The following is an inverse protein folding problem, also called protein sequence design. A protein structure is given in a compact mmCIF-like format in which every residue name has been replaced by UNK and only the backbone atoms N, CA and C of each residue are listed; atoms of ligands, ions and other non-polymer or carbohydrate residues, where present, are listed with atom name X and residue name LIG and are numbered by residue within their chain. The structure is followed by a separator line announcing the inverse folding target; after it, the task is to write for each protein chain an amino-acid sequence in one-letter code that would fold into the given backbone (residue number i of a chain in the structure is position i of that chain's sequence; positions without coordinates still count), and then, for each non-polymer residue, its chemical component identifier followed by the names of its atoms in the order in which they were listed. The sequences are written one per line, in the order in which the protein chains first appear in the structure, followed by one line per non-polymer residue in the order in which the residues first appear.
data_IF_542536378157
#
_entry.id   IF_542536378157
#
_cell.length_a   1.000
_cell.length_b   1.000
_cell.length_c   1.000
_cell.angle_alpha   90.00
_cell.angle_beta   90.00
_cell.angle_gamma   90.00
#
_symmetry.space_group_name_H-M   'P 1'
#
loop_
_entity.id
_entity.type
_entity.pdbx_description
1 polymer ?
#
# COMPACT_ATOMS: atom_id res chain seq x y z
N UNK A 1 -3.01 43.81 -42.33
CA UNK A 1 -1.76 44.49 -43.25
C UNK A 1 -0.14 44.36 -42.64
N UNK A 2 0.63 43.99 -43.36
CA UNK A 2 1.59 43.90 -42.81
C UNK A 2 2.35 42.95 -41.79
N UNK A 3 2.79 41.54 -42.06
CA UNK A 3 3.85 41.14 -42.98
C UNK A 3 5.27 40.95 -42.23
N UNK A 4 6.00 39.97 -42.52
CA UNK A 4 7.29 39.37 -42.44
C UNK A 4 7.70 39.05 -40.99
N UNK A 5 8.55 38.04 -41.11
CA UNK A 5 9.16 37.28 -41.15
C UNK A 5 10.71 36.86 -41.35
N UNK A 6 10.81 35.26 -41.50
CA UNK A 6 11.46 34.05 -40.83
C UNK A 6 13.41 34.44 -40.50
N UNK A 7 13.69 33.39 -40.01
CA UNK A 7 14.32 32.41 -40.19
C UNK A 7 15.08 31.52 -39.33
N UNK A 8 15.22 30.38 -39.77
CA UNK A 8 15.51 29.66 -38.98
C UNK A 8 17.02 29.15 -38.85
N UNK A 9 17.75 28.34 -38.24
CA UNK A 9 18.87 27.26 -38.35
C UNK A 9 19.42 26.28 -37.97
N UNK A 10 19.41 25.59 -39.24
CA UNK A 10 19.70 24.23 -38.85
C UNK A 10 21.22 23.78 -38.41
N UNK A 11 21.08 22.54 -37.92
CA UNK A 11 22.97 22.28 -37.63
C UNK A 11 22.41 20.48 -37.59
N UNK A 12 23.37 19.45 -38.04
CA UNK A 12 23.50 18.20 -38.57
C UNK A 12 23.68 17.15 -37.39
N UNK A 13 22.98 16.04 -37.69
CA UNK A 13 23.83 14.67 -36.86
C UNK A 13 24.97 14.46 -37.97
N UNK A 14 26.23 14.17 -37.09
CA UNK A 14 27.25 13.37 -38.00
C UNK A 14 26.96 11.86 -37.12
N UNK A 15 27.02 10.87 -38.26
CA UNK A 15 27.15 9.74 -38.24
C UNK A 15 28.28 9.21 -38.06
N UNK A 16 28.46 7.99 -37.19
CA UNK A 16 30.05 7.48 -36.73
C UNK A 16 29.52 5.92 -37.23
N UNK A 17 30.51 5.75 -38.32
CA UNK A 17 30.64 4.46 -38.94
C UNK A 17 31.74 3.29 -38.17
N UNK A 18 30.74 2.22 -37.89
CA UNK A 18 31.63 0.82 -38.13
C UNK A 18 33.19 0.66 -37.45
N UNK A 19 32.67 -0.39 -36.18
CA UNK A 19 33.88 -1.36 -36.71
C UNK A 19 33.30 -2.67 -35.69
N UNK A 20 33.33 -3.80 -36.67
CA UNK A 20 33.13 -5.57 -36.04
C UNK A 20 34.22 -5.83 -36.00
N UNK A 21 34.12 -6.33 -34.81
CA UNK A 21 35.57 -8.06 -34.28
C UNK A 21 34.66 -8.92 -33.96
N UNK A 22 35.05 -10.04 -34.49
CA UNK A 22 34.64 -11.20 -34.32
C UNK A 22 35.67 -12.04 -33.84
N UNK A 23 35.25 -11.92 -32.78
CA UNK A 23 36.32 -13.09 -31.79
C UNK A 23 36.04 -14.30 -32.09
N UNK A 24 37.02 -15.05 -32.86
CA UNK A 24 37.18 -16.77 -32.94
C UNK A 24 37.85 -17.16 -31.59
N UNK A 25 36.77 -18.38 -31.09
CA UNK A 25 37.24 -18.60 -29.83
C UNK A 25 38.32 -20.32 -30.07
N UNK A 26 38.99 -20.88 -30.08
CA UNK A 26 39.78 -21.99 -30.17
C UNK A 26 39.47 -23.26 -29.30
N UNK A 27 39.16 -23.90 -30.08
CA UNK A 27 38.81 -25.74 -29.63
C UNK A 27 39.72 -26.11 -28.93
N UNK A 28 40.01 -26.30 -27.91
CA UNK A 28 40.99 -27.29 -26.99
C UNK A 28 40.49 -28.69 -26.94
N UNK A 29 40.56 -29.28 -27.48
CA UNK A 29 40.46 -31.00 -27.64
C UNK A 29 41.53 -31.52 -27.07
N UNK A 30 41.22 -31.95 -25.48
CA UNK A 30 41.69 -32.54 -24.50
C UNK A 30 41.89 -34.08 -24.66
N UNK A 31 42.61 -34.93 -24.57
CA UNK A 31 42.29 -36.42 -24.47
C UNK A 31 42.15 -37.12 -23.28
N UNK A 32 41.20 -37.60 -23.42
CA UNK A 32 40.80 -38.41 -21.98
C UNK A 32 42.07 -39.67 -21.53
N UNK A 33 42.79 -39.65 -20.65
CA UNK A 33 43.63 -40.63 -20.26
C UNK A 33 42.80 -41.82 -19.52
N UNK A 34 42.59 -42.80 -19.42
CA UNK A 34 41.84 -43.69 -18.64
C UNK A 34 42.71 -44.11 -17.51
N UNK A 35 42.58 -44.31 -16.38
CA UNK A 35 43.23 -44.31 -15.06
C UNK A 35 42.34 -45.33 -14.27
N UNK A 36 42.85 -46.45 -13.55
CA UNK A 36 42.22 -47.37 -13.07
C UNK A 36 41.03 -46.68 -11.64
N UNK A 37 39.94 -47.37 -11.50
CA UNK A 37 39.45 -47.11 -9.66
C UNK A 37 40.05 -47.19 -8.74
N UNK A 38 40.36 -46.33 -7.84
CA UNK A 38 40.72 -46.38 -6.39
C UNK A 38 39.04 -47.13 -5.81
N UNK A 39 38.66 -47.80 -5.49
CA UNK A 39 37.89 -48.64 -5.01
C UNK A 39 37.67 -47.38 -3.46
N UNK A 40 37.12 -46.28 -3.15
CA UNK A 40 36.40 -45.50 -2.18
C UNK A 40 35.56 -46.21 -1.36
N UNK A 41 35.33 -46.65 -0.40
CA UNK A 41 34.29 -47.16 0.99
C UNK A 41 33.71 -46.07 1.30
N UNK A 42 32.55 -45.61 0.74
CA UNK A 42 31.73 -44.70 1.10
C UNK A 42 31.12 -45.00 2.58
N UNK A 43 31.59 -44.12 3.44
CA UNK A 43 30.63 -44.59 4.71
C UNK A 43 29.10 -44.09 4.15
N UNK A 44 28.36 -44.79 5.25
CA UNK A 44 26.95 -44.73 5.05
C UNK A 44 26.36 -43.41 5.63
N UNK A 45 26.24 -42.50 4.86
CA UNK A 45 25.86 -41.18 5.74
C UNK A 45 24.19 -41.65 6.33
N UNK A 46 23.76 -42.22 6.78
CA UNK A 46 22.64 -42.38 7.68
C UNK A 46 21.96 -40.82 7.60
N UNK A 47 20.99 -40.21 6.71
CA UNK A 47 20.35 -39.20 6.98
C UNK A 47 19.65 -38.81 8.04
N UNK A 48 20.10 -38.47 9.01
CA UNK A 48 19.20 -38.25 10.17
C UNK A 48 18.14 -36.43 9.53
N UNK A 49 16.55 -37.37 9.42
CA UNK A 49 15.35 -36.40 8.92
C UNK A 49 15.56 -35.41 9.94
N UNK A 50 16.04 -34.00 9.88
CA UNK A 50 16.32 -33.02 10.24
C UNK A 50 14.81 -33.00 10.43
N UNK A 51 13.56 -32.73 11.32
CA UNK A 51 11.95 -32.24 11.49
C UNK A 51 12.47 -31.05 10.22
N UNK A 52 11.88 -30.77 9.70
CA UNK A 52 11.27 -29.38 9.07
C UNK A 52 10.38 -28.86 10.27
N UNK A 53 10.32 -27.70 10.77
CA UNK A 53 9.95 -26.95 11.58
C UNK A 53 8.63 -26.81 10.47
N UNK A 54 7.30 -26.93 11.06
CA UNK A 54 6.25 -26.43 10.91
C UNK A 54 6.12 -25.07 10.88
N UNK A 55 6.20 -24.49 9.94
CA UNK A 55 6.05 -22.85 10.19
C UNK A 55 4.71 -23.22 10.63
N UNK A 56 4.57 -22.61 11.41
CA UNK A 56 2.86 -21.80 12.08
C UNK A 56 2.18 -20.84 10.81
N UNK A 57 2.03 -21.64 9.95
CA UNK A 57 1.14 -20.83 9.37
C UNK A 57 0.38 -19.50 9.86
N UNK A 58 -0.21 -18.96 10.94
CA UNK A 58 -0.86 -18.44 11.59
C UNK A 58 -1.51 -17.73 10.46
N UNK A 59 -2.77 -18.57 10.60
CA UNK A 59 -3.65 -18.13 9.10
C UNK A 59 -4.25 -16.78 9.76
N UNK A 60 -3.95 -15.45 9.43
CA UNK A 60 -4.32 -14.57 10.25
C UNK A 60 -6.08 -14.62 9.64
N UNK A 61 -6.89 -14.86 11.16
CA UNK A 61 -8.30 -14.80 11.30
C UNK A 61 -8.73 -13.40 10.67
N UNK A 62 -9.41 -13.74 9.97
CA UNK A 62 -10.13 -12.53 9.19
C UNK A 62 -10.92 -11.65 9.98
N UNK A 63 -11.15 -10.18 10.28
CA UNK A 63 -11.51 -9.33 11.15
C UNK A 63 -12.17 -8.16 10.25
N UNK A 64 -13.67 -8.27 10.85
CA UNK A 64 -14.61 -6.79 9.83
C UNK A 64 -14.09 -5.88 11.08
N UNK A 65 -14.65 -4.80 10.43
CA UNK A 65 -14.61 -3.41 11.17
C UNK A 65 -15.90 -3.49 11.76
N UNK A 66 -15.46 -2.91 13.31
CA UNK A 66 -17.03 -2.12 14.13
C UNK A 66 -17.53 -1.44 13.59
N UNK A 67 -18.89 -1.52 13.90
CA UNK A 67 -19.84 -0.26 13.44
C UNK A 67 -19.20 0.63 14.31
N UNK A 68 -18.95 1.94 13.48
CA UNK A 68 -18.52 3.05 14.24
C UNK A 68 -20.16 4.33 14.03
N UNK A 69 -20.73 4.88 15.41
CA UNK A 69 -21.55 6.34 15.53
C UNK A 69 -21.47 7.10 14.50
N UNK A 70 -22.56 7.33 13.54
CA UNK A 70 -22.94 8.88 13.29
C UNK A 70 -22.77 9.85 14.15
N UNK A 71 -21.47 11.30 13.59
CA UNK A 71 -21.32 11.74 14.39
C UNK A 71 -19.86 11.70 15.26
N UNK A 72 -19.57 10.52 15.18
CA UNK A 72 -18.11 10.79 15.38
C UNK A 72 -17.02 11.55 14.91
N UNK A 73 -16.43 12.25 15.56
CA UNK A 73 -15.34 13.26 15.26
C UNK A 73 -13.79 12.57 14.83
N UNK A 74 -13.55 12.88 13.77
CA UNK A 74 -11.93 12.44 13.67
C UNK A 74 -11.49 12.61 14.37
N UNK A 75 -10.48 11.75 15.47
CA UNK A 75 -9.57 12.02 16.61
C UNK A 75 -8.19 12.47 15.47
N UNK A 76 -7.71 13.55 16.70
CA UNK A 76 -6.87 13.90 16.58
C UNK A 76 -5.77 12.99 16.43
N UNK A 77 -4.68 13.51 15.30
CA UNK A 77 -3.53 12.49 15.12
C UNK A 77 -1.93 13.67 14.36
N UNK A 78 -0.44 12.97 15.25
CA UNK A 78 0.31 14.31 14.65
C UNK A 78 1.24 13.19 14.24
N UNK A 79 1.34 12.55 12.81
CA UNK A 79 2.22 10.91 12.89
C UNK A 79 3.41 11.35 11.74
N UNK A 80 4.51 10.69 12.00
CA UNK A 80 5.49 10.98 10.58
C UNK A 80 5.03 10.32 9.47
N UNK A 81 5.75 10.42 8.31
CA UNK A 81 5.20 10.41 6.60
C UNK A 81 6.98 9.63 6.95
N UNK A 82 7.27 8.02 7.09
CA UNK A 82 8.61 7.59 6.80
C UNK A 82 9.14 7.99 5.11
N UNK A 83 8.51 8.20 4.26
CA UNK A 83 8.86 8.72 2.78
C UNK A 83 9.94 10.04 2.65
N UNK A 84 9.13 10.99 3.41
CA UNK A 84 9.67 12.66 3.05
C UNK A 84 10.22 12.92 4.62
N UNK A 85 10.21 12.21 5.78
CA UNK A 85 10.43 12.85 6.71
C UNK A 85 9.24 13.78 7.84
N UNK A 86 8.54 13.93 6.98
CA UNK A 86 7.30 15.56 7.42
C UNK A 86 6.50 14.64 8.31
N UNK A 87 6.52 15.83 9.44
CA UNK A 87 5.19 15.20 10.30
C UNK A 87 4.16 15.50 10.11
N UNK A 88 2.66 14.88 9.87
CA UNK A 88 1.35 15.56 9.27
C UNK A 88 0.35 15.63 10.80
N UNK A 89 -0.47 16.84 11.17
CA UNK A 89 -1.50 16.30 11.72
C UNK A 89 -2.64 16.49 11.22
N UNK A 90 -3.93 16.37 11.68
CA UNK A 90 -5.13 16.14 11.85
C UNK A 90 -5.48 17.96 10.47
N UNK A 91 -4.84 18.77 11.45
CA UNK A 91 -4.79 20.29 10.94
C UNK A 91 -4.71 20.46 9.64
N UNK A 92 -2.97 19.48 9.42
CA UNK A 92 -3.12 19.59 7.84
C UNK A 92 -4.14 19.77 6.49
N UNK A 93 -5.51 19.09 7.20
CA UNK A 93 -6.35 18.43 5.92
C UNK A 93 -7.33 19.48 5.92
N UNK A 94 -7.29 20.53 7.14
CA UNK A 94 -8.40 21.24 7.61
C UNK A 94 -9.22 22.01 6.22
N UNK A 95 -8.43 22.35 5.13
CA UNK A 95 -8.79 22.75 3.77
C UNK A 95 -9.53 21.95 2.81
N UNK A 96 -9.60 21.05 3.25
CA UNK A 96 -10.53 19.90 2.66
C UNK A 96 -12.31 19.80 2.97
N UNK A 97 -12.87 19.95 2.16
CA UNK A 97 -14.38 19.75 2.60
C UNK A 97 -14.42 17.98 3.39
N UNK A 98 -13.85 16.87 2.48
CA UNK A 98 -14.04 15.73 2.88
C UNK A 98 -12.19 14.93 3.29
N UNK A 99 -12.43 14.33 4.26
CA UNK A 99 -11.34 13.67 4.67
C UNK A 99 -10.97 12.06 4.92
N UNK A 100 -10.58 11.61 3.37
CA UNK A 100 -10.76 9.83 3.54
C UNK A 100 -9.39 9.30 4.75
N UNK A 101 -9.34 8.71 6.00
CA UNK A 101 -8.21 8.10 6.64
C UNK A 101 -8.46 6.55 6.17
N UNK A 102 -7.02 5.88 6.01
CA UNK A 102 -7.26 4.63 5.66
C UNK A 102 -6.25 3.86 6.63
N UNK A 103 -6.75 2.58 7.54
CA UNK A 103 -5.67 2.23 8.23
C UNK A 103 -5.34 0.94 7.43
N UNK A 104 -4.26 1.04 6.75
CA UNK A 104 -3.64 -0.28 5.81
C UNK A 104 -2.29 -0.75 6.64
N UNK A 105 -1.48 -1.87 5.67
CA UNK A 105 -0.39 -2.29 5.93
C UNK A 105 0.22 -2.70 4.69
N UNK A 106 1.26 -3.13 4.64
CA UNK A 106 2.10 -3.39 3.55
C UNK A 106 1.97 -4.83 3.27
N UNK A 107 1.95 -5.85 4.08
CA UNK A 107 1.75 -7.30 3.70
C UNK A 107 0.70 -8.05 3.80
N UNK A 108 -0.63 -7.37 3.99
CA UNK A 108 -2.02 -8.13 4.22
C UNK A 108 -2.46 -8.07 3.27
N UNK A 109 -2.70 -9.43 2.77
CA UNK A 109 -3.63 -9.69 1.22
C UNK A 109 -4.58 -9.00 1.16
N UNK A 110 -5.38 -8.44 1.79
CA UNK A 110 -6.75 -7.98 1.56
C UNK A 110 -6.00 -5.95 1.31
N UNK A 111 -5.49 -5.75 1.45
CA UNK A 111 -4.54 -4.46 1.38
C UNK A 111 -3.93 -4.69 0.18
N UNK A 112 -3.18 -5.59 -0.29
CA UNK A 112 -2.24 -6.06 -1.47
C UNK A 112 -3.55 -6.23 -2.56
N UNK A 113 -4.46 -6.85 -2.37
CA UNK A 113 -5.29 -6.98 -3.15
C UNK A 113 -6.11 -5.22 -4.27
N UNK A 114 -6.15 -4.37 -2.96
CA UNK A 114 -6.60 -3.27 -3.26
C UNK A 114 -5.42 -1.83 -3.85
N UNK A 115 -4.10 -2.36 -3.56
CA UNK A 115 -3.54 -1.31 -3.48
C UNK A 115 -3.79 -0.11 -4.74
N UNK A 116 -3.49 -0.83 -5.76
CA UNK A 116 -3.84 -0.27 -7.78
C UNK A 116 -4.52 0.71 -7.36
N UNK A 117 -5.98 0.43 -7.05
CA UNK A 117 -7.24 0.75 -7.01
C UNK A 117 -7.66 2.04 -5.94
N UNK A 118 -7.24 1.68 -4.69
CA UNK A 118 -6.93 2.86 -4.02
C UNK A 118 -6.16 3.99 -4.62
N UNK A 119 -5.34 3.72 -5.11
CA UNK A 119 -3.95 4.88 -5.96
C UNK A 119 -4.93 5.35 -6.80
N UNK A 120 -5.47 4.87 -7.72
CA UNK A 120 -6.24 5.06 -8.79
C UNK A 120 -7.81 6.15 -8.06
N UNK A 121 -8.40 5.49 -7.45
CA UNK A 121 -9.72 6.42 -7.09
C UNK A 121 -8.92 7.23 -6.03
N UNK A 122 -8.00 7.58 -5.07
CA UNK A 122 -7.50 8.60 -4.32
C UNK A 122 -7.33 9.71 -5.31
N UNK A 123 -5.75 9.23 -6.58
CA UNK A 123 -5.82 10.37 -7.61
C UNK A 123 -7.26 11.38 -7.88
N UNK A 124 -7.88 10.77 -8.26
CA UNK A 124 -9.00 11.19 -8.96
C UNK A 124 -9.94 12.01 -8.55
N UNK A 125 -9.90 11.57 -6.92
CA UNK A 125 -10.71 12.25 -6.03
C UNK A 125 -10.14 13.42 -5.46
N UNK A 126 -8.50 13.35 -5.02
CA UNK A 126 -8.22 14.29 -4.45
C UNK A 126 -8.04 15.74 -5.72
N UNK A 127 -7.66 15.37 -6.76
CA UNK A 127 -7.99 16.51 -8.32
C UNK A 127 -9.53 17.50 -7.71
N UNK A 128 -10.78 16.61 -6.75
CA UNK A 128 -11.67 17.09 -6.66
C UNK A 128 -12.22 18.17 -5.83
N UNK A 129 -11.15 17.24 -4.61
CA UNK A 129 -10.98 18.39 -3.18
C UNK A 129 -11.43 17.55 -2.00
N UNK A 130 -10.83 15.87 -2.16
CA UNK A 130 -10.88 15.25 -1.30
C UNK A 130 -9.44 15.23 -0.57
N UNK A 131 -9.42 15.42 1.00
CA UNK A 131 -8.00 15.11 1.41
C UNK A 131 -7.79 13.49 1.57
N UNK A 132 -6.87 13.14 1.70
CA UNK A 132 -6.45 11.92 1.85
C UNK A 132 -5.17 11.41 2.88
N UNK A 133 -5.55 10.74 3.70
CA UNK A 133 -4.09 9.77 4.64
C UNK A 133 -4.20 8.24 4.78
N UNK A 134 -3.24 7.94 4.47
CA UNK A 134 -3.13 6.64 5.25
C UNK A 134 -2.05 6.40 6.28
N UNK A 135 -2.28 5.53 7.04
CA UNK A 135 -1.70 5.20 8.77
C UNK A 135 -1.50 3.43 8.61
N UNK A 136 -0.14 2.99 8.84
CA UNK A 136 0.26 2.27 9.35
C UNK A 136 -0.16 1.83 10.77
N UNK A 137 -0.62 1.13 11.83
CA UNK A 137 -0.29 1.00 13.19
C UNK A 137 -0.12 -0.70 13.33
N UNK A 138 1.03 -1.43 12.30
CA UNK A 138 0.91 -2.59 12.87
C UNK A 138 2.21 -2.64 13.29
N UNK A 139 2.42 -3.47 14.63
CA UNK A 139 3.95 -4.03 14.84
C UNK A 139 4.88 -3.94 14.32
N UNK A 140 5.61 -3.76 14.37
CA UNK A 140 7.21 -3.58 13.96
C UNK A 140 7.78 -4.84 14.52
N UNK A 141 7.66 -5.29 15.82
CA UNK A 141 8.52 -6.53 16.37
C UNK A 141 7.83 -7.69 16.08
N UNK A 142 6.28 -7.49 15.44
CA UNK A 142 5.59 -8.88 15.22
C UNK A 142 5.97 -9.08 13.75
N UNK A 143 5.65 -7.99 12.89
CA UNK A 143 5.69 -7.83 11.44
C UNK A 143 6.57 -6.86 10.89
N UNK A 144 7.92 -6.86 10.91
CA UNK A 144 8.65 -5.91 10.63
C UNK A 144 8.69 -5.20 9.07
N UNK A 145 7.73 -6.03 8.16
CA UNK A 145 7.93 -5.67 6.97
C UNK A 145 6.67 -4.29 6.67
N UNK A 146 6.06 -3.96 8.25
CA UNK A 146 5.34 -2.57 7.94
C UNK A 146 5.66 -1.80 8.64
N UNK A 147 7.10 -1.98 9.14
CA UNK A 147 8.07 -0.83 9.39
C UNK A 147 7.95 0.43 8.48
N UNK A 148 8.85 1.49 8.91
CA UNK A 148 9.09 2.66 8.57
C UNK A 148 9.55 2.69 7.21
N UNK A 149 10.59 1.64 6.67
CA UNK A 149 11.70 1.89 5.81
C UNK A 149 10.50 1.03 4.38
N UNK A 150 10.28 -0.07 4.84
CA UNK A 150 9.65 -0.54 3.91
C UNK A 150 8.31 0.24 3.58
N UNK A 151 7.68 0.70 4.55
CA UNK A 151 6.23 1.73 4.05
C UNK A 151 6.94 2.45 2.97
N UNK A 152 8.41 3.21 3.08
CA UNK A 152 8.96 4.30 2.15
C UNK A 152 8.80 3.91 0.93
N UNK A 153 9.29 2.30 0.79
CA UNK A 153 9.49 1.68 -0.66
C UNK A 153 7.89 1.18 -1.09
N UNK A 154 6.92 0.83 -0.23
CA UNK A 154 6.08 0.69 -1.01
C UNK A 154 5.35 1.69 -1.21
N UNK A 155 5.28 3.28 -0.70
CA UNK A 155 4.50 4.34 -1.54
C UNK A 155 5.34 4.53 -2.25
N UNK A 156 6.75 4.72 -2.24
CA UNK A 156 7.57 4.78 -3.91
C UNK A 156 7.21 3.69 -5.07
N UNK A 157 7.16 2.53 -4.47
CA UNK A 157 6.40 1.44 -5.77
C UNK A 157 5.11 1.39 -6.25
N UNK A 158 4.38 1.90 -5.20
CA UNK A 158 3.09 2.14 -5.75
C UNK A 158 2.76 3.68 -5.96
N UNK A 159 2.81 4.79 -5.68
CA UNK A 159 3.14 6.02 -6.37
C UNK A 159 1.95 6.72 -5.64
N UNK A 160 2.09 6.23 -4.16
CA UNK A 160 1.10 6.84 -3.28
C UNK A 160 1.16 8.45 -3.58
N UNK A 161 0.02 9.21 -3.73
CA UNK A 161 -0.51 10.49 -3.97
C UNK A 161 -1.05 10.85 -2.88
N UNK A 162 -0.58 10.59 -1.54
CA UNK A 162 -0.97 10.79 -0.61
C UNK A 162 -0.25 10.50 0.79
N UNK A 163 0.12 11.10 1.77
CA UNK A 163 0.73 10.75 3.02
C UNK A 163 0.65 9.60 3.07
N UNK A 164 1.21 8.42 3.93
CA UNK A 164 1.45 7.17 4.35
C UNK A 164 1.83 7.00 5.40
N UNK A 165 1.51 7.67 6.57
CA UNK A 165 1.95 7.94 8.07
C UNK A 165 2.28 6.42 8.95
N UNK A 166 3.19 6.61 9.64
CA UNK A 166 3.48 5.75 11.03
C UNK A 166 2.84 5.72 12.30
N UNK A 167 1.75 4.95 12.99
CA UNK A 167 1.65 4.71 14.40
C UNK A 167 2.06 4.07 15.05
N UNK A 168 3.16 4.46 15.32
CA UNK A 168 4.01 3.73 16.30
C UNK A 168 3.60 3.31 17.54
N UNK A 169 2.69 4.21 18.42
CA UNK A 169 2.03 4.05 19.32
C UNK A 169 0.83 3.14 19.26
N UNK A 170 0.36 3.00 18.37
CA UNK A 170 -1.21 2.73 18.06
C UNK A 170 -2.15 3.23 18.57
N UNK A 171 -1.75 4.25 19.26
CA UNK A 171 -3.15 5.00 19.62
C UNK A 171 -4.28 6.17 18.36
N UNK A 172 -3.30 6.11 17.76
CA UNK A 172 -4.69 6.86 16.58
C UNK A 172 -5.46 5.65 16.06
N UNK A 173 -4.78 4.30 15.83
CA UNK A 173 -5.70 3.42 16.06
C UNK A 173 -6.75 3.12 16.53
N UNK A 174 -6.00 2.81 18.10
CA UNK A 174 -7.06 2.62 19.20
C UNK A 174 -8.25 4.26 18.99
N UNK A 175 -7.79 5.52 18.99
CA UNK A 175 -8.82 6.10 18.98
C UNK A 175 -9.93 5.95 18.19
N UNK A 176 -9.51 5.71 16.73
CA UNK A 176 -10.16 5.82 15.67
C UNK A 176 -11.03 4.55 15.57
N UNK A 177 -10.63 3.53 16.52
CA UNK A 177 -11.70 2.16 16.56
C UNK A 177 -11.21 1.37 15.30
N UNK A 178 -10.28 1.52 14.94
CA UNK A 178 -9.56 0.50 14.04
C UNK A 178 -8.79 -0.58 14.21
N UNK A 179 -9.54 -1.64 14.05
CA UNK A 179 -9.41 -3.40 14.10
C UNK A 179 -9.00 -4.04 12.70
N UNK A 180 -9.03 -3.91 11.43
CA UNK A 180 -8.41 -4.24 10.20
C UNK A 180 -7.70 -3.62 9.52
N UNK A 181 -7.17 -4.46 8.55
CA UNK A 181 -6.63 -3.33 6.82
C UNK A 181 -6.98 -4.31 5.89
N UNK A 182 -7.32 -3.65 4.84
CA UNK A 182 -7.63 -2.16 5.17
C UNK A 182 -9.14 -2.03 5.71
N UNK A 183 -9.16 -0.78 6.42
CA UNK A 183 -10.27 0.51 6.83
C UNK A 183 -10.20 1.30 6.54
N UNK A 184 -11.34 1.93 6.50
CA UNK A 184 -12.15 2.90 5.61
C UNK A 184 -12.95 3.89 6.73
N UNK A 185 -11.64 5.23 6.98
CA UNK A 185 -12.99 6.19 7.55
C UNK A 185 -13.36 7.92 6.75
N UNK A 186 -14.50 7.98 5.91
CA UNK A 186 -14.63 9.37 5.30
C UNK A 186 -15.43 10.25 6.19
N UNK A 187 -14.55 11.46 6.49
CA UNK A 187 -14.85 12.06 7.02
C UNK A 187 -16.02 13.17 6.25
N UNK A 188 -16.91 14.46 6.76
CA UNK A 188 -17.19 15.39 6.21
C UNK A 188 -16.72 16.37 7.01
N UNK A 189 -16.69 17.94 6.30
CA UNK A 189 -16.69 18.72 7.03
C UNK A 189 -17.66 19.84 5.81
N UNK A 190 -17.96 20.87 7.03
CA UNK A 190 -18.87 21.98 6.98
C UNK A 190 -18.30 23.18 7.62
N UNK A 191 -17.71 24.08 6.60
CA UNK A 191 -17.41 25.02 6.81
C UNK A 191 -15.65 25.31 7.67
N UNK A 192 -15.93 25.52 9.27
CA UNK A 192 -14.64 25.55 10.21
C UNK A 192 -15.09 24.53 10.92
N UNK A 193 -15.99 23.71 11.00
CA UNK A 193 -16.88 22.45 12.13
C UNK A 193 -15.48 21.42 12.04
N UNK A 194 -15.61 20.51 12.99
CA UNK A 194 -15.02 19.47 12.94
C UNK A 194 -15.27 18.33 11.69
N UNK A 195 -14.30 17.55 10.71
CA UNK A 195 -14.50 16.30 10.95
C UNK A 195 -15.34 15.36 11.32
N UNK A 196 -16.59 15.13 11.08
CA UNK A 196 -17.70 13.98 11.26
C UNK A 196 -17.92 13.28 10.19
N UNK A 197 -18.07 11.83 11.15
CA UNK A 197 -18.00 10.53 10.18
C UNK A 197 -18.93 10.32 9.57
N UNK A 198 -18.50 10.17 7.89
CA UNK A 198 -19.76 9.96 6.73
C UNK A 198 -19.87 8.80 6.44
N UNK A 199 -18.64 8.25 6.43
CA UNK A 199 -18.41 6.95 5.77
C UNK A 199 -17.72 5.93 6.64
N UNK A 200 -18.03 4.16 7.24
CA UNK A 200 -17.28 3.88 7.50
C UNK A 200 -17.50 2.27 7.05
N UNK A 201 -16.59 1.56 6.39
CA UNK A 201 -16.71 0.49 5.90
C UNK A 201 -15.94 0.00 4.49
N UNK A 202 -16.38 -0.94 3.72
CA UNK A 202 -15.64 -1.58 2.66
C UNK A 202 -15.27 -0.65 1.44
N UNK A 203 -14.23 -0.87 0.62
CA UNK A 203 -13.42 -0.22 -0.45
C UNK A 203 -14.80 -0.74 -1.96
N UNK A 204 -14.89 -2.14 -1.76
CA UNK A 204 -16.24 -2.29 -2.70
C UNK A 204 -16.53 -4.13 -1.85
N UNK A 205 -17.10 -4.70 -3.05
CA UNK A 205 -17.54 -5.84 -2.36
C UNK A 205 -16.55 -6.92 -2.90
N UNK A 206 -15.22 -6.71 -3.89
CA UNK A 206 -14.07 -7.30 -4.36
C UNK A 206 -13.41 -7.90 -3.03
N UNK A 207 -13.01 -9.00 -2.74
CA UNK A 207 -12.05 -9.76 -2.31
C UNK A 207 -11.20 -10.78 -2.37
N UNK A 208 -9.63 -10.97 -2.12
CA UNK A 208 -8.61 -11.51 -2.22
C UNK A 208 -9.33 -13.17 -2.73
N UNK A 209 -9.62 -13.84 -3.31
CA UNK A 209 -9.73 -14.68 -4.19
C UNK A 209 -10.90 -15.01 -4.38
N UNK A 210 -12.03 -13.86 -4.67
CA UNK A 210 -13.67 -13.86 -5.27
C UNK A 210 -13.50 -13.76 -6.76
N UNK A 211 -14.34 -13.63 -7.63
CA UNK A 211 -14.45 -13.86 -8.64
C UNK A 211 -14.38 -12.26 -9.51
N UNK A 212 -15.19 -11.29 -8.34
CA UNK A 212 -15.74 -10.27 -8.32
C UNK A 212 -14.52 -9.46 -8.68
N UNK A 213 -14.63 -8.24 -9.20
CA UNK A 213 -12.99 -6.99 -9.46
C UNK A 213 -13.61 -5.95 -8.89
N UNK A 214 -12.78 -6.03 -8.44
CA UNK A 214 -12.32 -4.33 -7.72
C UNK A 214 -12.98 -3.27 -9.05
N UNK A 215 -13.49 -2.46 -8.02
CA UNK A 215 -14.41 -1.15 -8.58
C UNK A 215 -14.36 0.05 -7.90
N UNK A 216 -14.17 -0.33 -6.27
CA UNK A 216 -14.04 1.08 -5.73
C UNK A 216 -15.82 1.90 -5.10
N UNK A 217 -16.46 1.16 -6.08
CA UNK A 217 -18.24 1.12 -6.25
C UNK A 217 -18.48 2.06 -4.71
N UNK A 218 -18.56 1.36 -3.64
CA UNK A 218 -19.06 1.76 -2.49
C UNK A 218 -18.25 2.98 -1.41
N UNK A 219 -17.13 3.18 -1.62
CA UNK A 219 -16.21 4.13 -1.54
C UNK A 219 -16.38 5.04 -2.47
N UNK A 220 -16.50 5.25 -3.83
CA UNK A 220 -16.51 5.98 -4.81
C UNK A 220 -18.00 7.07 -4.50
N UNK A 221 -19.10 6.13 -4.41
CA UNK A 221 -20.16 6.42 -3.64
C UNK A 221 -20.54 7.64 -2.76
N UNK A 222 -19.70 7.13 -1.94
CA UNK A 222 -19.42 7.70 -0.68
C UNK A 222 -19.39 8.67 -0.47
N UNK A 223 -17.85 8.76 -1.43
CA UNK A 223 -17.06 10.01 -2.13
C UNK A 223 -17.83 11.06 -2.72
N UNK A 224 -18.54 11.25 -3.54
CA UNK A 224 -18.95 11.84 -4.77
C UNK A 224 -20.36 11.70 -3.53
N UNK A 225 -20.95 11.41 -2.54
CA UNK A 225 -21.72 11.87 -2.01
C UNK A 225 -22.09 13.15 -0.99
N UNK A 226 -20.40 12.66 -0.56
CA UNK A 226 -19.87 14.08 0.54
C UNK A 226 -19.75 15.39 -0.15
N UNK A 227 -18.75 15.19 -1.28
CA UNK A 227 -18.22 16.47 -2.06
C UNK A 227 -19.38 17.16 -2.35
N UNK A 228 -20.68 16.20 -3.07
CA UNK A 228 -21.77 16.76 -3.37
C UNK A 228 -22.81 17.75 -2.20
N UNK A 229 -22.26 17.12 -1.22
CA UNK A 229 -23.48 17.32 -0.04
C UNK A 229 -24.48 16.68 -0.25
N UNK A 230 -24.84 15.20 -0.88
CA UNK A 230 -25.81 14.35 -0.83
C UNK A 230 -26.00 13.59 0.10
N UNK A 231 -26.99 13.14 0.81
CA UNK A 231 -27.10 11.71 1.86
C UNK A 231 -27.18 10.26 0.68
N UNK A 232 -25.66 9.80 1.48
CA UNK A 232 -25.69 8.41 1.32
C UNK A 232 -26.52 7.61 1.74
N UNK A 233 -27.33 6.65 0.87
CA UNK A 233 -28.66 5.78 1.15
C UNK A 233 -28.28 4.66 0.80
N UNK A 234 -26.77 4.01 0.50
CA UNK A 234 -26.93 2.78 0.91
C UNK A 234 -26.29 2.71 2.20
N UNK A 235 -26.50 1.19 2.46
CA UNK A 235 -26.22 0.33 3.69
C UNK A 235 -24.60 0.14 3.72
N UNK A 236 -23.82 0.90 4.74
CA UNK A 236 -22.91 0.04 4.62
C UNK A 236 -21.92 -0.60 5.35
N UNK A 237 -21.47 -1.62 4.37
CA UNK A 237 -20.85 -2.92 4.46
C UNK A 237 -19.45 -2.67 5.08
N UNK A 238 -19.11 -3.60 5.97
CA UNK A 238 -18.16 -3.75 7.05
C UNK A 238 -16.87 -4.06 6.19
N UNK A 239 -15.75 -3.10 6.27
CA UNK A 239 -14.70 -3.60 5.81
C UNK A 239 -14.36 -4.72 6.18
N UNK A 240 -13.40 -5.91 5.47
CA UNK A 240 -12.90 -7.19 5.82
C UNK A 240 -11.09 -6.98 5.30
N UNK A 241 -10.54 -7.49 6.49
CA UNK A 241 -9.33 -7.59 6.43
C UNK A 241 -8.02 -8.38 7.37
N UNK A 242 -7.31 -8.45 7.36
CA UNK A 242 -6.50 -9.20 8.68
C UNK A 242 -6.49 -8.39 9.98
N UNK A 243 -6.53 -8.33 10.81
CA UNK A 243 -6.32 -7.64 12.30
C UNK A 243 -4.97 -7.02 12.41
N UNK A 244 -5.61 -5.41 13.04
CA UNK A 244 -4.73 -4.58 13.27
C UNK A 244 -3.47 -5.24 13.92
N UNK A 245 -1.74 -5.36 13.84
CA UNK A 245 -0.91 -6.25 14.47
C UNK A 245 -0.69 -5.13 15.59
N UNK A 246 -1.56 -5.30 17.07
CA UNK A 246 -1.33 -4.85 18.29
C UNK A 246 0.09 -5.45 18.82
N UNK A 247 0.98 -4.58 19.26
CA UNK A 247 2.21 -4.65 20.37
C UNK A 247 2.34 -5.95 21.19
N UNK A 248 2.72 -6.61 21.33
CA UNK A 248 2.75 -7.36 22.55
C UNK A 248 2.22 -6.95 23.99
N UNK A 249 1.86 -7.88 24.51
CA UNK A 249 0.97 -7.00 25.53
C UNK A 249 0.02 -5.77 25.73
N UNK A 250 -0.52 -5.45 24.48
CA UNK A 250 -1.93 -4.44 24.30
C UNK A 250 -2.72 -4.99 23.32
N UNK A 251 -3.53 -5.23 24.17
CA UNK A 251 -5.00 -5.81 23.28
C UNK A 251 -5.66 -4.18 22.92
N UNK A 252 -6.87 -4.31 21.88
CA UNK A 252 -7.38 -3.40 21.35
C UNK A 252 -8.36 -2.87 22.42
#
# INVERSE_FOLDING_TARGET
MASAGLAGAFCPATTLSGVTARLVAPRVTTTFKSSSPLTLSSPSLQRHKVPVRRLLQVRAARMESTRASLGFRAPYFELPEPLTGKVWKLDDFESYPALLVMFICNHCPFVKHLKKDIVKLTSFYMGKGLGVVAISSNSIDTHPQDGPEFMAEDAKLFNYPFPYLFDETQDVARAFGAVCTPEFFLFKKDGRRPFELFYHGQFDDSRPNSNIPVTGRDLSLAIDCVLSGQHLSIAQKPSIGCSIKWHPGKSS
#
